data_IF_364318649969
#
_entry.id   IF_364318649969
#
_cell.length_a   1.000
_cell.length_b   1.000
_cell.length_c   1.000
_cell.angle_alpha   90.00
_cell.angle_beta   90.00
_cell.angle_gamma   90.00
#
_symmetry.space_group_name_H-M   'P 1'
#
loop_
_entity.id
_entity.type
_entity.pdbx_description
1 polymer ?
#
# COMPACT_ATOMS: atom_id res chain seq x y z
N UNK A 1 -12.01 -4.15 16.34
CA UNK A 1 -12.11 -6.39 16.28
C UNK A 1 -10.40 -6.56 16.86
N UNK A 2 -10.26 -8.37 17.49
CA UNK A 2 -9.39 -8.55 17.99
C UNK A 2 -8.12 -9.20 16.68
N UNK A 3 -7.48 -9.17 16.68
CA UNK A 3 -6.34 -9.53 14.88
C UNK A 3 -6.70 -11.35 15.27
N UNK A 4 -6.64 -11.79 16.41
CA UNK A 4 -6.90 -13.67 16.41
C UNK A 4 -8.55 -13.61 16.49
N UNK A 5 -9.19 -12.89 15.76
CA UNK A 5 -10.16 -13.37 15.61
C UNK A 5 -10.50 -12.92 14.43
N UNK A 6 -9.96 -12.54 13.10
CA UNK A 6 -10.01 -13.02 11.65
C UNK A 6 -10.01 -14.07 11.27
N UNK A 7 -10.94 -14.06 10.25
CA UNK A 7 -11.25 -15.80 9.94
C UNK A 7 -11.44 -15.16 8.30
N UNK A 8 -11.59 -13.71 7.83
CA UNK A 8 -12.49 -13.27 6.52
C UNK A 8 -11.42 -12.45 5.82
N UNK A 9 -11.14 -12.41 4.34
CA UNK A 9 -10.82 -10.62 4.23
C UNK A 9 -11.96 -9.84 4.57
N UNK A 10 -12.96 -9.84 4.98
CA UNK A 10 -14.08 -8.82 5.90
C UNK A 10 -13.92 -8.32 7.03
N UNK A 11 -13.20 -9.16 7.65
CA UNK A 11 -12.24 -9.33 8.92
C UNK A 11 -11.50 -8.75 8.83
N UNK A 12 -10.94 -8.86 8.06
CA UNK A 12 -9.59 -8.01 7.45
C UNK A 12 -9.42 -6.77 7.42
N UNK A 13 -10.82 -5.86 6.37
CA UNK A 13 -10.70 -5.04 6.52
C UNK A 13 -11.58 -4.21 7.30
N UNK A 14 -11.83 -5.11 8.56
CA UNK A 14 -12.73 -4.52 9.62
C UNK A 14 -11.71 -3.88 10.43
N UNK A 15 -10.78 -4.92 10.70
CA UNK A 15 -9.81 -4.63 11.59
C UNK A 15 -8.73 -3.45 11.03
N UNK A 16 -8.52 -3.24 9.80
CA UNK A 16 -8.01 -2.37 9.23
C UNK A 16 -8.53 -0.68 9.76
N UNK A 17 -9.92 -0.90 9.56
CA UNK A 17 -10.77 0.24 9.99
C UNK A 17 -10.52 0.72 11.60
N UNK A 18 -10.87 -0.57 11.87
CA UNK A 18 -10.66 -0.08 13.59
C UNK A 18 -9.32 0.19 14.29
N UNK A 19 -8.33 0.16 13.47
CA UNK A 19 -7.27 -0.13 14.40
C UNK A 19 -5.65 0.74 13.51
N UNK A 20 -6.13 0.76 11.99
CA UNK A 20 -4.79 1.09 11.16
C UNK A 20 -5.09 2.65 10.39
N UNK A 21 -4.96 3.94 11.29
CA UNK A 21 -4.94 4.97 10.64
C UNK A 21 -3.72 5.48 9.25
N UNK A 22 -4.06 6.21 8.43
CA UNK A 22 -2.68 6.80 7.57
C UNK A 22 -2.05 7.28 8.27
N UNK A 23 -0.86 7.13 8.10
CA UNK A 23 0.40 7.87 8.70
C UNK A 23 1.21 6.73 8.92
N UNK A 24 2.59 7.68 8.94
CA UNK A 24 3.63 6.74 9.37
C UNK A 24 4.36 7.66 10.54
N UNK A 25 6.02 6.52 10.91
CA UNK A 25 6.88 6.72 11.74
C UNK A 25 8.42 7.23 11.13
N UNK A 26 8.71 8.50 11.51
CA UNK A 26 10.12 8.99 11.04
C UNK A 26 11.03 8.38 12.05
N UNK A 27 12.58 8.54 11.66
CA UNK A 27 13.82 8.29 11.81
C UNK A 27 13.88 8.45 13.67
N UNK A 28 13.73 9.41 14.05
CA UNK A 28 13.40 9.85 15.54
C UNK A 28 12.09 9.27 16.32
N UNK A 29 11.46 8.53 15.55
CA UNK A 29 10.12 8.15 16.17
C UNK A 29 8.87 9.00 16.40
N UNK A 30 8.45 9.88 15.52
CA UNK A 30 7.68 10.96 15.47
C UNK A 30 6.66 10.27 14.78
N UNK A 31 5.19 10.45 14.95
CA UNK A 31 4.18 10.44 14.25
C UNK A 31 4.03 11.50 13.44
N UNK A 32 3.78 11.18 12.50
CA UNK A 32 3.25 11.53 11.05
C UNK A 32 1.78 11.45 10.56
N UNK A 33 0.38 11.88 10.87
CA UNK A 33 -0.57 11.12 10.41
C UNK A 33 -1.48 12.26 9.88
N UNK A 34 -1.94 11.63 8.84
CA UNK A 34 -2.34 12.38 7.29
C UNK A 34 -1.56 12.93 6.81
N UNK A 35 -0.22 13.21 6.75
CA UNK A 35 0.41 13.89 5.96
C UNK A 35 1.63 13.64 5.51
N UNK A 36 2.13 14.34 3.91
CA UNK A 36 3.36 12.80 4.22
C UNK A 36 4.84 14.21 3.63
N UNK A 37 4.60 14.86 4.48
CA UNK A 37 5.61 16.09 4.72
C UNK A 37 7.12 15.60 5.38
N UNK A 38 7.81 15.92 4.75
CA UNK A 38 9.35 15.30 4.92
C UNK A 38 8.96 13.77 4.67
N UNK A 39 8.49 13.12 4.24
CA UNK A 39 8.00 11.74 3.90
C UNK A 39 9.78 11.12 2.73
N UNK A 40 9.86 12.08 1.63
CA UNK A 40 11.43 11.55 1.38
C UNK A 40 12.39 11.60 2.11
N UNK A 41 12.64 12.24 3.10
CA UNK A 41 13.64 12.80 3.51
C UNK A 41 14.00 11.41 4.72
N UNK A 42 13.07 11.19 5.88
CA UNK A 42 13.10 10.86 7.01
C UNK A 42 12.07 9.85 7.36
N UNK A 43 10.98 9.28 6.39
CA UNK A 43 10.66 8.09 5.98
C UNK A 43 11.15 7.01 6.30
N UNK A 44 10.46 6.14 7.22
CA UNK A 44 11.34 4.09 6.91
C UNK A 44 10.59 3.53 7.27
N UNK A 45 10.23 2.09 6.04
CA UNK A 45 8.40 1.17 6.16
C UNK A 45 9.24 0.95 7.19
N UNK A 46 8.33 0.22 8.04
CA UNK A 46 7.44 -0.01 9.16
C UNK A 46 7.59 -1.93 9.03
N UNK A 47 8.37 -2.73 9.75
CA UNK A 47 7.66 -3.81 10.02
C UNK A 47 6.01 -4.17 10.66
N UNK A 48 5.54 -5.51 10.50
CA UNK A 48 4.46 -5.74 10.48
C UNK A 48 3.87 -5.75 11.86
N UNK A 49 4.80 -5.89 13.03
CA UNK A 49 4.91 -6.17 14.08
C UNK A 49 4.46 -4.15 14.42
N UNK A 50 5.47 -3.63 13.89
CA UNK A 50 5.51 -2.28 14.30
C UNK A 50 4.01 -1.36 13.62
N UNK A 51 3.35 -1.85 12.44
CA UNK A 51 2.52 -1.52 11.84
C UNK A 51 1.78 -1.77 12.97
N UNK A 52 1.09 -2.89 13.82
CA UNK A 52 0.05 -3.38 14.22
C UNK A 52 0.18 -2.59 15.36
N UNK A 53 1.71 -2.14 16.58
CA UNK A 53 1.87 -1.95 17.65
C UNK A 53 1.55 -0.12 17.47
N UNK A 54 1.60 0.33 16.36
CA UNK A 54 1.81 1.90 16.66
C UNK A 54 -0.05 2.21 15.70
N UNK A 55 -0.61 1.39 15.06
CA UNK A 55 -1.89 1.47 14.47
C UNK A 55 -1.47 2.72 13.25
N UNK A 56 -0.49 2.68 12.77
CA UNK A 56 -0.02 3.78 11.81
C UNK A 56 0.52 2.57 10.64
N UNK A 57 0.07 3.11 9.14
CA UNK A 57 0.91 2.99 7.85
C UNK A 57 0.56 3.55 7.16
N UNK A 58 1.48 3.42 5.85
CA UNK A 58 1.02 4.55 4.78
C UNK A 58 0.35 3.36 3.55
N UNK A 59 0.23 3.63 2.49
CA UNK A 59 -0.05 2.48 1.37
C UNK A 59 0.81 1.62 1.25
N UNK A 60 2.23 1.67 1.84
CA UNK A 60 3.49 0.68 1.23
C UNK A 60 3.02 -0.38 2.91
N UNK A 61 2.69 -0.06 4.08
CA UNK A 61 2.76 -0.87 5.44
C UNK A 61 1.43 -1.40 5.36
N UNK A 62 0.29 -0.61 4.94
CA UNK A 62 -1.18 -1.14 4.94
C UNK A 62 -1.17 -2.56 3.89
N UNK A 63 -1.19 -2.27 2.96
CA UNK A 63 -0.56 -3.25 1.77
C UNK A 63 0.05 -4.79 2.29
N UNK A 64 1.11 -4.16 3.06
CA UNK A 64 2.05 -5.23 3.49
C UNK A 64 1.35 -6.00 4.74
N UNK A 65 0.79 -5.67 5.73
CA UNK A 65 -0.19 -6.04 6.43
C UNK A 65 -1.20 -6.49 5.82
N UNK A 66 -2.51 -5.75 5.11
CA UNK A 66 -3.04 -7.17 4.46
C UNK A 66 -3.22 -8.02 3.46
N UNK A 67 -1.38 -8.45 3.10
CA UNK A 67 -1.52 -9.25 2.40
C UNK A 67 -1.04 -10.63 3.45
N UNK A 68 0.05 -10.18 4.43
CA UNK A 68 0.16 -11.03 5.24
C UNK A 68 -0.96 -11.95 6.06
N UNK A 69 -1.68 -10.73 6.31
CA UNK A 69 -3.50 -11.11 7.24
C UNK A 69 -3.68 -12.49 6.21
N UNK A 70 -3.73 -12.00 4.78
CA UNK A 70 -4.63 -13.17 3.75
C UNK A 70 -3.65 -14.21 3.11
N UNK A 71 -2.49 -13.93 3.56
CA UNK A 71 -1.70 -15.32 3.37
C UNK A 71 -1.81 -16.11 4.32
N UNK A 72 -2.15 -15.41 5.72
CA UNK A 72 -2.46 -16.89 7.26
C UNK A 72 -3.87 -16.93 6.71
N UNK A 73 -4.54 -16.67 5.92
CA UNK A 73 -5.68 -17.06 5.10
C UNK A 73 -5.67 -18.12 4.58
N UNK A 74 -4.66 -18.64 3.80
CA UNK A 74 -4.67 -18.91 2.80
C UNK A 74 -5.41 -18.54 1.62
N UNK A 75 -5.40 -17.15 1.91
CA UNK A 75 -6.18 -16.38 0.17
C UNK A 75 -5.18 -16.10 -0.47
N UNK A 76 -5.26 -16.61 -1.56
CA UNK A 76 -4.57 -16.31 -2.57
C UNK A 76 -4.65 -14.51 -2.90
N UNK A 77 -3.41 -13.52 -2.85
CA UNK A 77 -3.46 -12.29 -3.45
C UNK A 77 -2.21 -11.87 -3.57
N UNK A 78 -2.08 -10.62 -4.40
CA UNK A 78 -0.87 -9.88 -4.80
C UNK A 78 -1.14 -8.30 -4.29
N UNK A 79 0.42 -8.00 -4.16
CA UNK A 79 0.21 -6.16 -3.93
C UNK A 79 0.80 -5.43 -5.14
N UNK A 80 0.52 -4.36 -5.74
CA UNK A 80 0.81 -3.87 -6.96
C UNK A 80 1.08 -2.12 -6.36
N UNK A 81 2.22 -1.75 -7.30
CA UNK A 81 2.35 -0.17 -6.89
C UNK A 81 2.28 0.40 -8.08
N UNK A 82 1.93 1.47 -7.95
CA UNK A 82 1.10 2.37 -9.59
C UNK A 82 1.77 3.77 -8.57
N UNK A 83 2.89 4.44 -9.47
CA UNK A 83 3.62 5.86 -9.25
C UNK A 83 3.95 6.93 -10.78
N UNK A 84 4.10 8.04 -10.49
CA UNK A 84 4.80 8.84 -11.13
C UNK A 84 6.54 7.91 -11.46
N UNK A 85 6.65 7.51 -12.58
CA UNK A 85 7.83 7.12 -12.76
C UNK A 85 8.98 8.21 -12.02
N UNK A 86 10.27 7.48 -11.27
CA UNK A 86 11.00 8.53 -10.45
C UNK A 86 12.46 7.65 -10.54
N UNK A 87 13.91 8.44 -10.99
CA UNK A 87 14.61 7.42 -11.18
C UNK A 87 15.70 6.69 -9.81
N UNK A 88 16.33 6.15 -9.94
CA UNK A 88 16.86 5.76 -8.46
C UNK A 88 17.50 6.44 -7.74
N UNK A 89 18.33 7.87 -8.31
CA UNK A 89 19.15 8.87 -7.58
C UNK A 89 18.66 9.95 -7.88
N UNK A 90 17.16 9.95 -7.99
CA UNK A 90 16.16 11.02 -7.56
C UNK A 90 16.51 11.96 -6.25
N UNK A 91 16.87 13.38 -6.68
CA UNK A 91 17.21 13.75 -5.48
C UNK A 91 16.17 15.35 -5.42
N UNK A 92 15.53 15.54 -5.50
CA UNK A 92 13.97 16.24 -5.07
C UNK A 92 13.77 15.89 -4.09
N UNK A 93 13.94 15.84 -2.98
CA UNK A 93 13.68 15.22 -1.46
C UNK A 93 12.56 16.74 -0.98
N UNK A 94 12.01 17.64 -1.72
CA UNK A 94 10.94 18.76 -0.90
C UNK A 94 9.42 18.34 -2.41
N UNK A 95 9.69 17.79 -3.21
CA UNK A 95 8.77 17.39 -3.55
C UNK A 95 7.52 16.51 -3.35
N UNK A 96 6.23 16.06 -4.23
CA UNK A 96 5.29 15.58 -3.66
C UNK A 96 5.42 14.13 -3.87
N UNK A 97 5.31 13.23 -3.21
CA UNK A 97 5.19 11.72 -3.73
C UNK A 97 3.64 11.57 -4.40
N UNK A 98 3.94 10.38 -5.56
CA UNK A 98 3.05 10.39 -6.16
C UNK A 98 2.69 8.72 -6.03
N UNK A 99 3.61 7.81 -5.54
CA UNK A 99 2.85 6.44 -5.31
C UNK A 99 1.54 6.50 -4.73
N UNK A 100 1.05 4.69 -5.08
CA UNK A 100 -0.04 4.24 -4.32
C UNK A 100 0.21 2.72 -4.92
N UNK A 101 0.40 2.10 -3.55
CA UNK A 101 0.12 0.89 -3.15
C UNK A 101 -1.07 0.24 -2.54
N UNK A 102 -1.28 -0.98 -3.34
CA UNK A 102 -3.01 -1.71 -3.44
C UNK A 102 -3.03 -2.88 -3.58
N UNK A 103 -3.62 -3.36 -3.21
CA UNK A 103 -3.91 -5.33 -3.12
C UNK A 103 -5.26 -5.60 -3.59
N UNK A 104 -4.48 -7.04 -4.34
CA UNK A 104 -6.02 -7.40 -4.79
C UNK A 104 -6.05 -9.19 -4.41
N UNK A 105 -6.93 -9.79 -4.28
CA UNK A 105 -7.35 -10.72 -3.91
C UNK A 105 -8.09 -11.80 -4.15
N UNK A 106 -7.92 -13.14 -4.18
CA UNK A 106 -8.60 -13.66 -5.40
C UNK A 106 -9.58 -15.32 -4.70
N UNK A 107 -11.07 -14.87 -4.76
CA UNK A 107 -11.59 -15.89 -4.28
C UNK A 107 -13.20 -15.76 -5.14
N UNK A 108 -13.71 -17.63 -4.92
CA UNK A 108 -15.25 -18.14 -5.53
C UNK A 108 -14.73 -17.49 -7.31
N UNK A 109 -13.39 -17.45 -8.12
CA UNK A 109 -12.97 -17.09 -9.16
C UNK A 109 -13.69 -15.50 -9.53
N UNK A 110 -13.61 -14.87 -8.33
CA UNK A 110 -13.56 -13.50 -8.53
C UNK A 110 -12.06 -12.97 -8.25
N UNK A 111 -11.84 -11.41 -8.97
CA UNK A 111 -10.70 -10.80 -7.67
C UNK A 111 -11.64 -9.63 -7.09
N UNK A 112 -10.89 -9.53 -6.15
CA UNK A 112 -11.63 -8.37 -5.52
C UNK A 112 -10.36 -7.50 -4.91
N UNK A 113 -10.39 -6.37 -5.32
CA UNK A 113 -9.37 -4.93 -4.15
C UNK A 113 -9.71 -4.29 -3.16
N UNK A 114 -8.90 -4.78 -2.42
CA UNK A 114 -9.30 -4.45 -1.15
C UNK A 114 -8.22 -2.85 -0.47
N UNK A 115 -9.43 -1.65 -0.87
CA UNK A 115 -8.70 -0.67 -0.69
C UNK A 115 -8.90 0.04 0.41
N UNK A 116 -7.88 0.50 1.50
CA UNK A 116 -7.80 0.97 2.98
C UNK A 116 -7.07 2.38 2.31
N UNK A 117 -5.54 2.43 1.91
CA UNK A 117 -4.97 3.76 2.31
C UNK A 117 -5.66 4.98 1.33
N UNK A 118 -6.35 4.52 0.68
CA UNK A 118 -7.24 5.29 -0.47
C UNK A 118 -8.44 5.82 0.48
N UNK A 119 -8.82 7.25 0.93
CA UNK A 119 -10.05 7.53 1.65
C UNK A 119 -10.95 7.36 0.99
N UNK A 120 -10.68 8.19 -0.44
CA UNK A 120 -12.11 8.54 -1.32
C UNK A 120 -12.83 7.31 -1.93
N UNK A 121 -11.73 6.22 -2.20
CA UNK A 121 -11.60 4.67 -2.40
C UNK A 121 -12.04 3.77 -1.32
N UNK A 122 -12.30 4.38 -0.43
CA UNK A 122 -12.03 3.19 0.27
C UNK A 122 -13.26 2.16 0.65
N UNK A 123 -12.55 0.88 0.54
CA UNK A 123 -14.03 -0.16 0.54
C UNK A 123 -12.98 -1.40 0.12
N UNK A 124 -14.14 -2.77 -0.68
CA UNK A 124 -13.83 -3.54 -0.94
C UNK A 124 -14.52 -3.59 -2.46
N UNK A 125 -13.76 -3.90 -3.61
CA UNK A 125 -14.50 -4.04 -4.88
C UNK A 125 -14.32 -5.04 -5.53
N UNK A 126 -15.11 -5.63 -6.49
CA UNK A 126 -15.22 -7.08 -6.87
C UNK A 126 -14.92 -6.54 -8.29
N UNK A 127 -14.31 -7.43 -8.74
CA UNK A 127 -13.84 -7.34 -10.56
C UNK A 127 -14.22 -8.40 -11.19
N UNK A 128 -14.22 -8.78 -12.35
CA UNK A 128 -14.33 -9.91 -13.11
C UNK A 128 -12.72 -10.57 -13.90
N UNK A 129 -12.43 -9.48 -13.69
CA UNK A 129 -10.79 -10.09 -13.74
C UNK A 129 -9.62 -8.90 -13.15
N UNK A 130 -8.45 -9.48 -13.26
CA UNK A 130 -7.41 -9.14 -12.23
C UNK A 130 -6.96 -7.80 -13.68
N UNK A 131 -6.73 -7.77 -15.11
CA UNK A 131 -6.53 -7.21 -16.10
C UNK A 131 -7.82 -5.69 -15.69
N UNK A 132 -9.14 -6.41 -15.62
CA UNK A 132 -9.86 -4.95 -15.37
C UNK A 132 -10.12 -4.37 -14.15
N UNK A 133 -9.28 -5.31 -12.73
CA UNK A 133 -8.77 -4.13 -11.53
C UNK A 133 -8.09 -3.32 -11.88
N UNK A 134 -6.89 -3.73 -12.20
CA UNK A 134 -5.44 -2.99 -12.82
C UNK A 134 -6.05 -1.96 -13.52
N UNK A 135 -6.10 -2.02 -14.65
CA UNK A 135 -6.76 -0.77 -15.74
C UNK A 135 -7.69 0.21 -14.72
N UNK A 136 -8.92 -0.56 -14.15
CA UNK A 136 -9.58 0.92 -13.31
C UNK A 136 -9.38 1.24 -12.42
N UNK A 137 -7.66 0.67 -11.46
CA UNK A 137 -7.45 1.42 -10.59
C UNK A 137 -6.26 2.30 -11.21
N UNK A 138 -5.09 1.75 -12.34
CA UNK A 138 -4.45 2.48 -12.47
C UNK A 138 -4.82 3.66 -13.29
N UNK A 139 -5.59 3.72 -14.09
CA UNK A 139 -6.69 4.97 -14.74
C UNK A 139 -6.82 6.10 -13.91
N UNK A 140 -7.28 5.81 -12.81
CA UNK A 140 -7.86 6.64 -11.74
C UNK A 140 -6.93 7.41 -10.86
N UNK A 141 -5.89 7.01 -10.72
CA UNK A 141 -4.23 7.51 -10.79
C UNK A 141 -3.32 8.33 -11.60
N UNK A 142 -3.71 8.25 -12.72
CA UNK A 142 -3.56 8.66 -14.35
C UNK A 142 -4.44 10.06 -14.25
N UNK A 143 -5.46 9.74 -14.15
CA UNK A 143 -6.72 10.76 -14.15
C UNK A 143 -5.99 11.90 -12.68
N UNK A 144 -6.11 11.40 -11.73
CA UNK A 144 -5.78 12.09 -10.19
C UNK A 144 -4.60 13.11 -10.66
N UNK A 145 -2.88 12.39 -11.06
CA UNK A 145 -2.14 12.48 -11.62
C UNK A 145 -2.26 13.78 -12.55
N UNK A 146 -3.11 14.32 -13.53
CA UNK A 146 -3.10 15.16 -14.40
C UNK A 146 -2.49 14.19 -15.80
N UNK A 147 -3.28 13.33 -15.88
CA UNK A 147 -3.15 12.51 -17.09
C UNK A 147 -1.63 12.02 -17.26
N UNK A 148 -0.43 12.11 -16.20
CA UNK A 148 0.44 11.78 -16.32
C UNK A 148 0.91 10.07 -16.07
N UNK A 149 1.58 9.75 -17.03
CA UNK A 149 1.68 7.99 -17.17
C UNK A 149 2.62 7.38 -15.97
N UNK A 150 1.63 6.34 -15.80
CA UNK A 150 1.97 5.55 -14.19
C UNK A 150 1.75 4.29 -14.62
N UNK A 151 3.17 3.84 -14.33
CA UNK A 151 3.78 2.74 -14.31
C UNK A 151 3.05 1.62 -13.51
N UNK A 152 2.84 0.54 -13.77
CA UNK A 152 1.97 -0.52 -12.35
C UNK A 152 3.20 -1.27 -12.44
N UNK A 153 3.47 -2.15 -11.32
CA UNK A 153 4.37 -2.98 -10.84
C UNK A 153 4.18 -3.86 -10.17
N UNK A 154 4.07 -5.12 -9.98
CA UNK A 154 3.67 -6.41 -8.50
C UNK A 154 4.66 -6.47 -8.29
N UNK A 155 4.92 -6.21 -6.82
CA UNK A 155 5.66 -6.56 -5.99
C UNK A 155 5.29 -7.72 -5.19
N UNK A 156 6.18 -8.37 -4.17
CA UNK A 156 6.40 -9.59 -3.30
C UNK A 156 6.52 -9.05 -2.17
N UNK A 157 7.34 -8.24 -1.73
CA UNK A 157 7.68 -7.89 -0.55
C UNK A 157 7.70 -6.47 0.17
N UNK A 158 7.72 -6.07 1.14
CA UNK A 158 7.76 -4.80 2.17
C UNK A 158 8.85 -5.02 2.96
N UNK A 159 10.33 -4.78 2.48
CA UNK A 159 11.53 -5.19 3.63
C UNK A 159 11.39 -3.51 4.83
N UNK A 160 11.89 -4.27 6.14
CA UNK A 160 11.76 -3.14 6.78
C UNK A 160 12.52 -2.47 6.94
N UNK A 161 12.81 -0.99 7.33
CA UNK A 161 13.99 0.28 7.48
C UNK A 161 14.52 0.76 5.71
N UNK A 162 13.50 0.47 4.93
CA UNK A 162 13.57 1.32 3.71
C UNK A 162 13.53 2.71 3.45
N UNK A 163 14.08 3.34 3.50
CA UNK A 163 13.71 4.54 3.20
C UNK A 163 12.39 5.06 1.83
N UNK A 164 12.21 5.88 1.59
CA UNK A 164 11.21 5.85 0.41
C UNK A 164 11.97 5.87 -1.05
N UNK A 165 13.24 6.33 -0.89
CA UNK A 165 14.44 6.20 -2.05
C UNK A 165 14.73 4.69 -2.44
N UNK A 166 15.17 3.97 -0.87
CA UNK A 166 15.30 2.29 -1.28
C UNK A 166 14.17 1.93 -1.80
N UNK A 167 12.84 2.11 -1.20
CA UNK A 167 11.69 1.39 -1.56
C UNK A 167 11.05 1.58 -3.23
N UNK A 168 11.38 2.77 -3.68
CA UNK A 168 10.87 3.31 -5.24
C UNK A 168 11.84 2.54 -6.18
N UNK A 169 13.38 2.46 -5.50
CA UNK A 169 14.35 1.78 -6.27
C UNK A 169 13.63 0.10 -6.42
N UNK A 170 13.19 -0.27 -5.09
CA UNK A 170 12.89 -1.69 -5.38
C UNK A 170 12.06 -1.63 -6.53
N UNK A 171 11.37 -1.01 -6.64
CA UNK A 171 9.91 -1.09 -7.25
C UNK A 171 10.59 -0.86 -8.57
N UNK A 172 11.59 -0.47 -9.08
CA UNK A 172 11.85 -0.13 -10.20
C UNK A 172 12.73 -1.21 -10.67
N UNK A 173 13.09 -2.21 -10.21
CA UNK A 173 13.97 -3.74 -10.42
C UNK A 173 13.04 -4.76 -10.08
N UNK A 174 11.90 -4.75 -9.46
CA UNK A 174 11.14 -6.30 -9.67
C UNK A 174 10.68 -6.41 -11.19
N UNK A 175 11.10 -7.58 -10.96
CA UNK A 175 11.06 -8.14 -12.43
C UNK A 175 9.94 -9.39 -12.18
#
# INVERSE_FOLDING_TARGET
>A
MDIKKIKSPKDIFQYMNDHIEYGWIDINGENHIKTMKDFRKIYRTSSIEETIASGLGTCIEQVALMHHLLNKLNVKNKMFCCRIYEPDDYGNLEDEEHMHCFLLYYLNNKVYHMEHPNFEKKGIYEYDSEKIAINDIANYYIELRGGKYSPLTEFYEVKEGLSFKEFNKYINHVN
#
